data_IF_453581128812
#
_entry.id   IF_453581128812
#
_cell.length_a   1.000
_cell.length_b   1.000
_cell.length_c   1.000
_cell.angle_alpha   90.00
_cell.angle_beta   90.00
_cell.angle_gamma   90.00
#
_symmetry.space_group_name_H-M   'P 1'
#
loop_
_entity.id
_entity.type
_entity.pdbx_description
1 polymer ?
#
# COMPACT_ATOMS: atom_id res chain seq x y z
N UNK A 1 0.41 -6.34 33.03
CA UNK A 1 0.75 -5.73 31.87
C UNK A 1 1.75 -5.87 31.37
N UNK A 2 1.67 -7.56 30.64
CA UNK A 2 2.91 -8.13 29.89
C UNK A 2 2.18 -9.01 28.35
N UNK A 3 1.65 -8.29 27.72
CA UNK A 3 1.61 -8.71 25.74
C UNK A 3 1.81 -8.19 24.96
N UNK A 4 2.72 -7.50 24.93
CA UNK A 4 3.34 -6.72 23.66
C UNK A 4 4.64 -7.07 22.78
N UNK A 5 5.48 -8.16 23.67
CA UNK A 5 6.53 -8.29 23.27
C UNK A 5 6.71 -10.00 22.54
N UNK A 6 5.58 -10.67 23.03
CA UNK A 6 5.73 -11.93 22.93
C UNK A 6 5.05 -11.63 20.83
N UNK A 7 4.32 -11.64 20.67
CA UNK A 7 3.70 -11.13 19.61
C UNK A 7 4.76 -10.66 18.58
N UNK A 8 5.56 -9.47 18.72
CA UNK A 8 6.27 -8.77 17.76
C UNK A 8 7.41 -9.93 17.71
N UNK A 9 7.92 -11.02 18.21
CA UNK A 9 9.06 -11.50 18.24
C UNK A 9 8.45 -13.10 17.30
N UNK A 10 7.07 -13.50 17.66
CA UNK A 10 6.23 -14.41 16.82
C UNK A 10 6.36 -14.08 15.04
N UNK A 11 6.16 -12.79 15.18
CA UNK A 11 5.72 -12.60 13.90
C UNK A 11 7.16 -12.06 13.05
N UNK A 12 8.24 -11.86 13.46
CA UNK A 12 9.39 -11.87 13.17
C UNK A 12 10.06 -13.11 12.83
N UNK A 13 9.75 -14.14 13.89
CA UNK A 13 10.03 -15.92 13.09
C UNK A 13 8.99 -15.96 12.09
N UNK A 14 7.74 -15.53 11.83
CA UNK A 14 6.87 -16.20 10.78
C UNK A 14 7.65 -15.61 9.90
N UNK A 15 7.83 -14.31 9.41
CA UNK A 15 8.32 -13.45 8.20
C UNK A 15 9.69 -14.40 7.97
N UNK A 16 10.69 -14.60 8.83
CA UNK A 16 12.03 -15.03 8.71
C UNK A 16 11.71 -16.31 8.48
N UNK A 17 10.72 -17.48 8.33
CA UNK A 17 10.38 -18.93 7.87
C UNK A 17 10.11 -18.94 6.19
N UNK A 18 8.93 -17.38 6.28
CA UNK A 18 8.35 -17.38 4.43
C UNK A 18 9.62 -16.51 3.91
N UNK A 19 10.50 -16.97 3.49
CA UNK A 19 11.20 -16.16 2.24
C UNK A 19 10.72 -16.24 1.07
N UNK A 20 9.73 -16.44 0.68
CA UNK A 20 9.13 -16.36 -0.64
C UNK A 20 8.26 -15.17 -0.93
N UNK A 21 6.95 -15.17 0.02
CA UNK A 21 6.63 -14.36 -0.17
C UNK A 21 6.82 -12.99 -0.63
N UNK A 22 6.77 -11.80 -1.33
CA UNK A 22 6.74 -10.95 -2.19
C UNK A 22 5.86 -9.54 -1.43
N UNK A 23 6.64 -8.56 -0.64
CA UNK A 23 5.37 -7.38 -0.08
C UNK A 23 6.36 -6.36 -0.83
N UNK A 24 5.09 -5.79 -1.37
CA UNK A 24 4.90 -4.62 -2.33
C UNK A 24 3.62 -3.59 -1.48
N UNK A 25 4.59 -2.38 -1.08
CA UNK A 25 3.82 -0.97 -1.45
C UNK A 25 3.46 -0.49 -2.36
N UNK A 26 2.14 0.10 -2.52
CA UNK A 26 1.46 1.05 -3.77
C UNK A 26 1.10 2.10 -3.19
N UNK A 27 1.20 3.43 -3.26
CA UNK A 27 0.99 4.78 -3.55
C UNK A 27 1.22 5.95 -4.23
N UNK A 28 0.40 6.76 -3.87
CA UNK A 28 0.47 7.83 -4.78
C UNK A 28 0.62 9.03 -3.58
N UNK A 29 2.07 9.68 -3.83
CA UNK A 29 2.63 10.36 -2.41
C UNK A 29 2.93 11.97 -3.35
N UNK A 30 2.74 12.92 -2.41
CA UNK A 30 3.05 14.35 -2.51
C UNK A 30 4.38 14.26 -1.97
N UNK A 31 4.86 15.66 -2.03
CA UNK A 31 6.54 16.24 -1.69
C UNK A 31 6.31 15.75 -0.21
N UNK A 32 5.35 16.06 0.44
CA UNK A 32 5.22 16.25 1.86
C UNK A 32 4.89 15.20 1.73
N UNK A 33 4.42 13.82 1.53
CA UNK A 33 4.59 12.51 1.93
C UNK A 33 2.78 12.82 2.38
N UNK A 34 2.20 13.74 1.76
CA UNK A 34 0.62 13.27 1.62
C UNK A 34 0.06 12.42 0.71
N UNK A 35 -1.00 11.81 0.97
CA UNK A 35 -1.64 10.78 0.32
C UNK A 35 -3.07 10.93 0.29
N UNK A 36 -3.80 11.50 0.89
CA UNK A 36 -4.86 12.04 1.01
C UNK A 36 -5.46 12.78 2.17
N UNK A 37 -7.06 13.49 1.47
CA UNK A 37 -7.90 13.81 2.37
C UNK A 37 -9.03 13.61 2.33
N UNK A 38 -10.25 13.13 3.44
CA UNK A 38 -11.56 12.92 3.69
C UNK A 38 -11.79 12.02 3.05
N UNK A 39 -10.36 10.99 3.63
CA UNK A 39 -10.66 9.56 2.70
C UNK A 39 -10.91 9.45 1.06
N UNK A 40 -10.34 10.37 0.60
CA UNK A 40 -10.00 10.87 -0.98
C UNK A 40 -8.73 10.84 -1.52
N UNK A 41 -8.55 10.76 -2.77
CA UNK A 41 -7.15 10.56 -3.13
C UNK A 41 -6.70 12.41 -3.34
N UNK A 42 -5.82 12.47 -3.44
CA UNK A 42 -5.46 14.11 -3.52
C UNK A 42 -5.18 14.60 -4.63
N UNK A 43 -4.99 13.75 -5.75
CA UNK A 43 -4.91 13.96 -6.81
C UNK A 43 -5.55 13.14 -8.15
N UNK A 44 -5.98 13.44 -8.96
CA UNK A 44 -6.20 12.40 -10.39
C UNK A 44 -5.25 12.42 -11.09
N UNK A 45 -5.18 11.27 -11.34
CA UNK A 45 -3.65 10.72 -12.30
C UNK A 45 -4.48 9.69 -12.84
N UNK A 46 -4.46 9.39 -14.12
CA UNK A 46 -5.13 8.43 -14.72
C UNK A 46 -4.29 7.61 -14.86
N UNK A 47 -2.52 8.19 -15.45
CA UNK A 47 -1.67 6.99 -15.67
C UNK A 47 -1.33 6.36 -14.54
N UNK A 48 -1.23 7.23 -13.46
CA UNK A 48 -1.01 6.12 -12.15
C UNK A 48 -2.37 4.98 -11.79
N UNK A 49 -3.66 5.14 -12.13
CA UNK A 49 -4.63 4.43 -11.99
C UNK A 49 -4.41 3.05 -12.75
N UNK A 50 -3.88 3.56 -14.12
CA UNK A 50 -3.64 2.27 -15.01
C UNK A 50 -2.25 1.91 -14.31
N UNK A 51 -1.29 2.07 -14.08
CA UNK A 51 -0.12 1.42 -13.25
C UNK A 51 -0.55 0.44 -11.55
N UNK A 52 -1.16 1.43 -11.40
CA UNK A 52 -1.98 0.49 -10.62
C UNK A 52 -2.79 -0.60 -10.54
N UNK A 53 -3.64 -0.24 -11.82
CA UNK A 53 -4.22 -1.61 -12.27
C UNK A 53 -2.86 -2.75 -12.93
N UNK A 54 -2.24 -2.40 -13.49
CA UNK A 54 -0.92 -3.14 -14.19
C UNK A 54 -0.37 -3.84 -12.86
N UNK A 55 0.46 -3.12 -12.20
CA UNK A 55 1.29 -3.94 -11.19
C UNK A 55 -0.22 -5.06 -10.31
N UNK A 56 -1.48 -4.72 -10.00
CA UNK A 56 -2.12 -5.71 -9.34
C UNK A 56 -3.00 -6.70 -9.27
N UNK A 57 -3.48 -7.01 -10.64
CA UNK A 57 -4.17 -7.46 -10.92
C UNK A 57 -3.54 -8.68 -11.27
N UNK A 58 -4.42 -9.75 -11.16
CA UNK A 58 -4.15 -11.27 -10.56
C UNK A 58 -3.48 -11.38 -9.50
N UNK A 59 -2.99 -10.33 -8.73
CA UNK A 59 -2.31 -10.56 -6.89
C UNK A 59 -3.67 -10.19 -6.11
N UNK A 60 -3.14 -10.40 -4.73
CA UNK A 60 -3.92 -9.86 -3.47
C UNK A 60 -3.74 -8.47 -2.96
N UNK A 61 -4.21 -8.30 -2.82
CA UNK A 61 -4.09 -6.30 -2.68
C UNK A 61 -5.08 -6.58 -1.11
N UNK A 62 -4.02 -5.95 -0.07
CA UNK A 62 -4.36 -5.66 1.29
C UNK A 62 -4.89 -4.52 1.36
N UNK A 63 -5.74 -3.75 2.26
CA UNK A 63 -6.35 -2.24 2.87
C UNK A 63 -6.62 -2.25 3.76
N UNK A 64 -6.99 -1.38 4.51
CA UNK A 64 -7.53 -0.52 5.46
C UNK A 64 -9.04 -0.80 4.82
N UNK A 65 -10.13 -0.86 6.12
CA UNK A 65 -11.91 -0.58 5.61
C UNK A 65 -11.67 1.00 5.15
N UNK A 66 -11.47 2.23 5.50
CA UNK A 66 -11.70 3.25 4.76
C UNK A 66 -11.27 3.33 3.42
N UNK A 67 -10.16 2.42 3.01
CA UNK A 67 -9.40 2.83 1.66
C UNK A 67 -10.43 1.74 1.05
N UNK A 68 -10.82 0.62 1.20
CA UNK A 68 -12.23 0.38 0.93
C UNK A 68 -13.35 0.69 0.99
N UNK A 69 -13.78 1.55 2.06
CA UNK A 69 -15.01 2.18 1.26
C UNK A 69 -14.89 3.45 0.66
N UNK A 70 -14.06 4.33 0.24
CA UNK A 70 -13.42 4.75 -1.19
C UNK A 70 -13.76 4.18 -1.98
N UNK A 71 -13.67 2.90 -2.76
CA UNK A 71 -13.78 2.02 -3.71
C UNK A 71 -15.11 2.44 -4.31
N UNK A 72 -14.89 3.81 -5.54
CA UNK A 72 -16.54 3.75 -6.23
C UNK A 72 -17.33 2.51 -6.26
N UNK A 73 -17.17 1.30 -6.64
CA UNK A 73 -17.59 0.11 -7.08
C UNK A 73 -17.22 -1.18 -5.92
N UNK A 74 -16.59 -0.67 -4.38
CA UNK A 74 -16.66 -2.15 -3.56
C UNK A 74 -15.50 -2.93 -4.16
N UNK A 75 -15.05 -4.05 -3.99
CA UNK A 75 -13.95 -4.90 -4.21
C UNK A 75 -13.62 -5.07 -5.69
N UNK A 76 -11.81 -4.78 -6.42
CA UNK A 76 -11.68 -4.71 -6.86
C UNK A 76 -11.44 -6.03 -7.98
N UNK A 77 -12.39 -6.25 -9.47
CA UNK A 77 -12.05 -7.17 -10.21
C UNK A 77 -10.65 -7.95 -10.03
N UNK A 78 -10.63 -8.89 -10.53
CA UNK A 78 -9.26 -10.06 -10.79
C UNK A 78 -8.48 -9.57 -9.55
N UNK A 79 -8.61 -9.67 -8.59
CA UNK A 79 -7.63 -9.55 -7.82
C UNK A 79 -8.28 -10.35 -6.37
N UNK A 80 -7.72 -10.73 -4.68
CA UNK A 80 -8.28 -11.08 -4.10
C UNK A 80 -7.94 -9.85 -3.11
N UNK A 81 -8.96 -9.50 -2.95
CA UNK A 81 -9.67 -8.32 -1.88
C UNK A 81 -9.57 -8.78 -0.69
N UNK A 82 -8.22 -7.98 0.40
CA UNK A 82 -8.37 -8.42 1.63
C UNK A 82 -8.32 -6.79 2.44
N UNK A 83 -8.99 -7.03 3.19
CA UNK A 83 -9.43 -5.58 4.55
C UNK A 83 -9.06 -5.85 5.97
N UNK A 84 -8.61 -5.33 6.00
CA UNK A 84 -8.03 -5.18 7.76
C UNK A 84 -9.19 -4.22 8.41
N UNK A 85 -10.13 -5.27 8.80
CA UNK A 85 -11.24 -4.37 9.91
C UNK A 85 -11.57 -5.72 11.44
N UNK A 86 -11.40 -4.21 12.69
CA UNK A 86 -11.47 -5.24 13.90
C UNK A 86 -13.17 -4.84 13.96
N UNK A 87 -13.78 -4.05 13.23
CA UNK A 87 -15.04 -3.87 13.72
C UNK A 87 -16.53 -4.14 12.56
N UNK A 88 -16.12 -4.86 11.43
CA UNK A 88 -17.44 -5.66 10.81
C UNK A 88 -16.14 -6.86 10.36
N UNK A 89 -16.44 -7.79 10.16
CA UNK A 89 -16.35 -9.26 9.74
C UNK A 89 -16.46 -10.00 8.80
N UNK A 90 -17.76 -9.37 7.95
CA UNK A 90 -18.16 -9.30 6.16
C UNK A 90 -17.80 -8.31 5.21
N UNK A 91 -17.24 -8.34 4.38
CA UNK A 91 -17.47 -7.16 3.19
C UNK A 91 -17.94 -7.78 1.62
N UNK A 92 -18.66 -7.56 0.98
CA UNK A 92 -19.10 -7.33 -0.26
C UNK A 92 -17.54 -8.00 -1.28
N UNK A 93 -17.44 -9.40 -1.32
CA UNK A 93 -16.22 -9.54 -2.72
C UNK A 93 -14.91 -9.17 -2.16
N UNK A 94 -14.95 -9.30 -0.38
CA UNK A 94 -13.91 -9.16 -0.11
C UNK A 94 -13.50 -10.09 1.36
N UNK A 95 -12.60 -10.59 1.42
CA UNK A 95 -11.77 -11.47 2.66
C UNK A 95 -11.52 -10.23 4.00
N UNK A 96 -11.95 -10.19 4.95
CA UNK A 96 -11.90 -9.52 6.51
C UNK A 96 -10.89 -10.38 7.27
N UNK A 97 -9.86 -9.47 8.06
CA UNK A 97 -9.02 -10.07 8.71
C UNK A 97 -8.97 -8.72 9.96
N UNK A 98 -8.45 -9.67 11.24
CA UNK A 98 -8.62 -8.32 12.31
C UNK A 98 -7.58 -7.36 12.37
N UNK A 99 -6.31 -8.24 11.69
CA UNK A 99 -4.85 -7.38 12.04
C UNK A 99 -3.89 -7.57 10.27
N UNK A 100 -2.95 -7.04 10.54
CA UNK A 100 -1.91 -7.59 9.16
C UNK A 100 -1.27 -9.01 8.82
N UNK A 101 -1.43 -9.75 10.02
CA UNK A 101 -0.17 -11.06 10.11
C UNK A 101 -1.17 -12.26 9.57
N UNK A 102 -2.56 -11.96 10.42
CA UNK A 102 -3.41 -12.83 10.20
C UNK A 102 -3.77 -13.15 8.58
N UNK A 103 -3.85 -11.67 7.92
CA UNK A 103 -4.07 -11.52 6.73
C UNK A 103 -2.91 -11.82 5.68
N UNK A 104 -1.85 -11.89 6.02
CA UNK A 104 -0.29 -12.44 5.44
C UNK A 104 -0.32 -13.60 5.64
N UNK A 105 -0.59 -14.13 6.90
CA UNK A 105 -0.50 -15.38 6.88
C UNK A 105 -1.51 -16.40 5.97
N UNK A 106 -2.87 -15.99 5.41
CA UNK A 106 -3.24 -16.18 5.17
C UNK A 106 -3.18 -16.12 2.68
N UNK A 107 -1.66 -15.65 3.36
CA UNK A 107 -1.50 -15.98 1.57
C UNK A 107 -0.08 -17.00 1.41
N UNK A 108 -0.01 -17.25 -0.02
CA UNK A 108 1.32 -17.81 -0.37
C UNK A 108 2.06 -17.39 -0.46
N UNK A 109 3.12 -18.84 0.25
CA UNK A 109 4.97 -18.30 0.45
C UNK A 109 5.41 -17.59 -0.94
N UNK A 110 4.69 -17.88 -2.31
CA UNK A 110 5.11 -17.36 -3.64
C UNK A 110 4.78 -16.12 -4.17
N UNK A 111 3.80 -15.82 -3.41
CA UNK A 111 2.95 -14.77 -3.75
C UNK A 111 3.28 -13.54 -3.36
N UNK A 112 3.14 -12.89 -4.78
CA UNK A 112 3.53 -11.32 -4.41
C UNK A 112 2.20 -10.45 -4.18
N UNK A 113 2.44 -9.68 -2.96
CA UNK A 113 0.84 -9.38 -2.32
C UNK A 113 1.41 -7.60 -2.55
N UNK A 114 0.02 -6.85 -2.78
CA UNK A 114 0.34 -5.68 -2.78
C UNK A 114 -0.35 -4.91 -1.36
N UNK A 115 0.21 -4.13 -0.74
CA UNK A 115 -0.50 -3.44 0.24
C UNK A 115 -0.92 -1.78 -0.63
N UNK A 116 -2.39 -1.69 -0.06
CA UNK A 116 -2.70 -0.42 -1.27
C UNK A 116 -3.21 0.29 -0.11
N UNK A 117 -2.76 0.60 0.68
CA UNK A 117 -3.39 1.56 1.68
C UNK A 117 -4.29 1.24 3.42
N UNK A 118 -4.64 2.56 3.65
CA UNK A 118 -4.55 3.19 3.41
C UNK A 118 -3.08 4.01 4.62
N UNK A 119 -3.21 5.35 5.41
CA UNK A 119 -2.07 5.45 6.38
C UNK A 119 -1.36 4.23 7.67
N UNK A 120 -2.39 3.66 8.17
CA UNK A 120 -2.31 3.02 8.79
C UNK A 120 -1.68 1.66 8.83
N UNK A 121 -1.88 1.23 7.57
CA UNK A 121 -1.75 0.14 6.74
C UNK A 121 -0.45 -0.01 6.38
N UNK A 122 0.00 0.94 5.61
CA UNK A 122 1.41 1.47 5.43
C UNK A 122 2.54 1.48 6.06
N UNK A 123 1.82 2.03 7.40
CA UNK A 123 2.43 2.04 8.45
C UNK A 123 3.14 0.60 8.70
N UNK A 124 2.39 0.28 9.23
CA UNK A 124 2.50 -1.45 9.92
C UNK A 124 3.15 -2.19 8.71
N UNK A 125 2.89 -2.02 7.39
CA UNK A 125 3.76 -3.02 6.57
C UNK A 125 4.58 -2.73 6.21
N UNK A 126 4.85 -1.40 6.17
CA UNK A 126 6.37 -0.51 5.84
C UNK A 126 7.84 -1.73 6.56
N UNK A 127 7.86 -1.92 7.92
CA UNK A 127 9.35 -3.03 8.19
C UNK A 127 9.09 -4.31 7.38
N UNK A 128 8.12 -4.44 7.14
CA UNK A 128 8.17 -6.08 5.93
C UNK A 128 8.21 -5.88 4.71
N UNK A 129 8.17 -4.76 4.04
CA UNK A 129 8.45 -4.82 3.11
C UNK A 129 9.51 -4.82 1.82
N UNK A 130 9.41 -5.57 0.56
CA UNK A 130 10.83 -5.65 0.08
C UNK A 130 10.80 -4.45 -1.09
N UNK A 131 9.83 -3.88 -1.63
CA UNK A 131 9.13 -3.33 -2.96
C UNK A 131 8.62 -1.94 -2.16
N UNK A 132 8.54 -0.55 -2.52
CA UNK A 132 7.68 0.43 -3.22
C UNK A 132 7.84 0.94 -4.56
N UNK A 133 6.23 0.76 -4.93
CA UNK A 133 5.95 1.45 -5.91
C UNK A 133 5.00 2.75 -5.95
N UNK A 134 6.22 3.24 -5.99
CA UNK A 134 5.67 4.98 -5.76
C UNK A 134 5.30 5.72 -6.66
N UNK A 135 4.14 6.46 -6.91
CA UNK A 135 4.11 7.83 -7.76
C UNK A 135 4.39 8.63 -6.87
N UNK A 136 5.84 9.40 -7.29
CA UNK A 136 5.68 10.78 -6.60
C UNK A 136 5.39 12.36 -7.60
N UNK A 137 4.38 12.90 -6.89
CA UNK A 137 3.60 13.76 -7.29
C UNK A 137 4.35 15.27 -6.96
N UNK A 138 4.75 16.11 -8.04
CA UNK A 138 5.29 17.31 -7.67
C UNK A 138 4.61 17.98 -7.31
N UNK A 139 4.08 18.56 -6.33
CA UNK A 139 3.01 19.17 -5.64
C UNK A 139 2.99 19.37 -3.64
N UNK A 140 2.90 20.24 -3.26
CA UNK A 140 2.43 20.46 -2.10
C UNK A 140 1.21 20.93 -1.94
N UNK A 141 0.23 19.84 -1.29
CA UNK A 141 -1.19 19.75 -1.17
C UNK A 141 -1.82 20.70 0.49
N UNK A 142 -2.49 21.61 -0.15
CA UNK A 142 -2.55 22.97 1.35
C UNK A 142 -3.45 22.51 2.45
N UNK A 143 -4.06 21.17 1.89
CA UNK A 143 -5.08 20.25 2.62
C UNK A 143 -4.97 18.73 2.86
N UNK A 144 -4.29 18.01 3.77
CA UNK A 144 -4.10 16.41 3.75
C UNK A 144 -4.06 16.28 5.28
N UNK A 145 -4.70 14.93 5.93
CA UNK A 145 -5.09 14.43 7.04
C UNK A 145 -4.82 13.31 7.08
N UNK A 146 -4.00 12.38 5.74
CA UNK A 146 -3.73 11.14 5.42
C UNK A 146 -1.92 10.95 5.07
N UNK A 147 -0.90 10.39 5.89
CA UNK A 147 0.48 10.37 5.17
C UNK A 147 1.22 9.56 4.70
N UNK A 148 2.00 8.99 4.02
CA UNK A 148 2.97 7.98 4.14
C UNK A 148 3.75 8.13 4.69
N UNK A 149 3.92 7.10 5.71
CA UNK A 149 5.22 6.58 6.60
C UNK A 149 6.64 7.03 5.52
N UNK A 150 7.25 8.02 6.04
CA UNK A 150 8.62 8.12 6.04
C UNK A 150 9.97 7.19 5.74
N UNK A 151 10.31 6.70 4.85
CA UNK A 151 11.72 5.65 4.83
C UNK A 151 12.76 6.14 4.79
N UNK A 152 14.14 5.55 4.80
CA UNK A 152 15.27 6.00 5.12
C UNK A 152 15.66 5.75 3.78
N UNK A 153 16.47 6.53 2.89
CA UNK A 153 17.74 6.18 2.17
C UNK A 153 18.38 5.32 2.56
N UNK A 154 18.93 4.98 3.40
CA UNK A 154 20.03 3.63 4.16
C UNK A 154 19.37 2.15 4.22
N UNK A 155 18.07 2.43 4.05
CA UNK A 155 17.45 1.03 3.84
C UNK A 155 17.02 0.87 2.81
N UNK A 156 16.42 1.59 1.60
CA UNK A 156 15.65 1.54 0.62
C UNK A 156 16.90 2.45 -0.80
N UNK A 157 16.96 1.43 -1.55
CA UNK A 157 17.77 1.84 -3.30
C UNK A 157 16.77 1.89 -4.67
N UNK A 158 16.52 3.15 -4.99
CA UNK A 158 15.56 3.65 -6.28
C UNK A 158 16.24 2.69 -7.38
N UNK A 159 15.50 1.63 -7.25
CA UNK A 159 15.93 0.68 -8.61
C UNK A 159 15.24 1.56 -10.04
N UNK A 160 13.94 1.84 -10.38
CA UNK A 160 13.53 2.69 -11.46
C UNK A 160 12.76 3.68 -10.83
N UNK A 161 12.59 4.44 -12.04
CA UNK A 161 12.18 5.98 -12.30
C UNK A 161 12.10 6.63 -13.78
N UNK A 162 10.85 6.92 -13.46
CA UNK A 162 10.00 7.46 -14.98
C UNK A 162 9.30 9.07 -14.39
N UNK A 163 9.64 9.58 -15.38
CA UNK A 163 9.00 11.18 -15.33
C UNK A 163 8.49 11.72 -16.12
N UNK A 164 7.33 12.01 -15.57
CA UNK A 164 5.90 12.75 -16.47
C UNK A 164 5.92 14.12 -16.57
N UNK A 165 5.68 14.54 -17.26
CA UNK A 165 5.37 16.34 -17.10
C UNK A 165 4.04 16.48 -17.45
N UNK A 166 3.66 17.23 -17.16
CA UNK A 166 1.98 17.83 -17.25
C UNK A 166 1.19 17.76 -18.41
N UNK A 167 0.29 17.21 -18.59
CA UNK A 167 -0.24 16.89 -20.03
C UNK A 167 -2.17 17.80 -19.69
N UNK A 168 -2.33 16.92 -20.88
CA UNK A 168 -4.53 17.62 -21.01
C UNK A 168 -5.20 16.89 -19.76
N UNK A 169 -4.44 16.06 -19.09
CA UNK A 169 -4.75 14.96 -18.04
C UNK A 169 -4.39 15.11 -16.86
N UNK A 170 -2.98 15.82 -16.61
CA UNK A 170 -2.33 15.81 -15.60
C UNK A 170 -2.10 17.07 -15.07
N UNK A 171 -2.29 17.47 -14.55
CA UNK A 171 -2.14 19.12 -14.27
C UNK A 171 -1.01 19.06 -13.19
N UNK A 172 -0.86 18.08 -12.33
CA UNK A 172 0.55 17.63 -11.71
C UNK A 172 1.79 17.13 -12.59
N UNK A 173 3.24 17.43 -12.41
CA UNK A 173 4.34 16.60 -12.51
C UNK A 173 4.54 15.35 -11.84
N UNK A 174 4.44 14.28 -12.37
CA UNK A 174 5.10 12.98 -11.15
C UNK A 174 5.80 12.07 -11.93
N UNK A 175 6.08 11.38 -11.01
CA UNK A 175 7.06 10.07 -10.91
C UNK A 175 6.68 8.50 -11.12
N UNK A 176 6.43 7.99 -11.69
CA UNK A 176 6.80 6.70 -10.91
C UNK A 176 8.04 6.46 -11.20
N UNK A 177 8.28 5.53 -9.24
CA UNK A 177 9.29 5.26 -8.64
C UNK A 177 9.21 3.69 -8.20
N UNK A 178 10.75 3.11 -7.96
CA UNK A 178 10.57 2.23 -7.19
C UNK A 178 11.51 1.75 -6.21
N UNK A 179 11.63 1.74 -5.26
CA UNK A 179 12.13 1.01 -4.64
C UNK A 179 12.61 -0.12 -4.03
N UNK A 180 13.22 -0.91 -4.15
CA UNK A 180 14.28 -2.03 -3.48
C UNK A 180 14.84 -1.93 -2.28
N UNK A 181 14.38 -3.00 -1.00
CA UNK A 181 14.96 -3.45 0.11
C UNK A 181 16.35 -3.78 0.02
N UNK A 182 17.72 -2.82 0.57
CA UNK A 182 18.80 -3.46 0.78
C UNK A 182 18.92 -5.01 1.08
#
# INVERSE_FOLDING_TARGET
MNGSHADFRSFFSFIAQNILMYISIIAAVAKNMAIGNENRLLYWLPNDLKRFKSLTTGHTIIMGRKTFDSLPKGALPNRRNVVLSRSVSELPGAEVFADLQTALSSCSDTEEVYIIGGESVYRQALPFANRLCLTEIDALPANADAFFPTFSPSEWKESFRECHDTDEKHEQKYSFVDYIRY
#
